data_IF_685319115701
#
_entry.id   IF_685319115701
#
_cell.length_a   1.000
_cell.length_b   1.000
_cell.length_c   1.000
_cell.angle_alpha   90.00
_cell.angle_beta   90.00
_cell.angle_gamma   90.00
#
_symmetry.space_group_name_H-M   'P 1'
#
loop_
_entity.id
_entity.type
_entity.pdbx_description
1 polymer ?
#
# COMPACT_ATOMS: atom_id res chain seq x y z
N UNK A 1 -14.27 -32.85 6.83
CA UNK A 1 -15.19 -32.80 6.03
C UNK A 1 -16.60 -32.91 6.69
N UNK A 2 -17.93 -32.29 6.16
CA UNK A 2 -18.72 -32.19 6.59
C UNK A 2 -19.91 -31.80 5.69
N UNK A 3 -21.16 -32.98 6.01
CA UNK A 3 -22.47 -32.90 4.60
C UNK A 3 -23.87 -31.87 5.31
N UNK A 4 -24.43 -31.45 4.49
CA UNK A 4 -25.66 -31.38 5.11
C UNK A 4 -26.51 -32.00 6.29
N UNK A 5 -26.84 -30.73 7.45
CA UNK A 5 -27.16 -31.06 8.27
C UNK A 5 -26.09 -31.26 9.19
N UNK A 6 -24.74 -31.15 9.29
CA UNK A 6 -23.66 -30.69 10.11
C UNK A 6 -23.32 -32.56 10.47
N UNK A 7 -23.77 -33.28 9.48
CA UNK A 7 -22.97 -34.93 9.29
C UNK A 7 -21.68 -34.79 9.44
N UNK A 8 -20.73 -35.11 10.34
CA UNK A 8 -19.44 -35.59 10.27
C UNK A 8 -18.86 -36.51 9.53
N UNK A 9 -18.27 -36.11 8.09
CA UNK A 9 -17.55 -37.82 7.33
C UNK A 9 -16.10 -37.70 7.97
N UNK A 10 -15.58 -36.86 8.05
CA UNK A 10 -13.75 -36.95 8.46
C UNK A 10 -13.92 -35.86 9.77
N UNK A 11 -13.27 -35.99 10.82
CA UNK A 11 -12.70 -35.35 12.12
C UNK A 11 -12.04 -34.51 11.22
N UNK A 12 -11.43 -33.70 11.98
CA UNK A 12 -10.10 -32.15 11.52
C UNK A 12 -9.20 -32.87 11.81
N UNK A 13 -8.39 -32.85 10.89
CA UNK A 13 -7.06 -33.58 10.76
C UNK A 13 -6.12 -32.27 10.28
N UNK A 14 -4.77 -32.89 10.14
CA UNK A 14 -3.80 -31.87 9.49
C UNK A 14 -3.26 -32.27 8.41
N UNK A 15 -2.74 -31.05 7.44
CA UNK A 15 -1.85 -31.68 6.18
C UNK A 15 -0.82 -30.79 6.03
N UNK A 16 0.32 -31.38 6.00
CA UNK A 16 1.39 -30.37 5.38
C UNK A 16 1.68 -29.98 4.20
N UNK A 17 2.01 -28.96 3.84
CA UNK A 17 2.37 -28.15 2.31
C UNK A 17 3.38 -28.72 1.78
N UNK A 18 3.10 -30.30 1.30
CA UNK A 18 3.73 -30.99 0.74
C UNK A 18 3.27 -31.97 -0.29
N UNK A 19 4.04 -32.32 -1.42
CA UNK A 19 3.36 -32.73 -2.91
C UNK A 19 2.74 -34.34 -2.49
N UNK A 20 3.19 -35.03 -1.71
CA UNK A 20 2.40 -36.15 -1.62
C UNK A 20 1.34 -36.05 -0.29
N UNK A 21 1.51 -35.69 0.62
CA UNK A 21 0.53 -35.11 1.47
C UNK A 21 -1.05 -34.75 0.41
N UNK A 22 -0.80 -32.96 -0.28
CA UNK A 22 -1.33 -32.88 -0.58
C UNK A 22 -1.81 -33.92 -2.19
N UNK A 23 -1.67 -34.29 -2.60
CA UNK A 23 -1.80 -35.47 -3.57
C UNK A 23 -2.94 -36.71 -2.95
N UNK A 24 -2.71 -37.03 -1.67
CA UNK A 24 -3.33 -37.59 -0.65
C UNK A 24 -4.65 -37.21 -0.14
N UNK A 25 -4.92 -36.08 0.18
CA UNK A 25 -5.49 -34.78 0.22
C UNK A 25 -6.41 -34.98 -0.77
N UNK A 26 -6.32 -35.12 -2.11
CA UNK A 26 -6.70 -34.60 -3.45
C UNK A 26 -7.69 -36.19 -3.64
N UNK A 27 -6.49 -36.97 -3.82
CA UNK A 27 -6.95 -38.70 -3.61
C UNK A 27 -8.51 -38.55 -2.56
N UNK A 28 -8.19 -38.54 -1.44
CA UNK A 28 -9.09 -38.56 -0.20
C UNK A 28 -10.29 -37.97 -0.87
N UNK A 29 -10.69 -36.64 -0.99
CA UNK A 29 -11.55 -35.94 -1.66
C UNK A 29 -12.50 -36.30 -2.50
N UNK A 30 -11.70 -36.73 -4.22
CA UNK A 30 -11.95 -37.30 -5.15
C UNK A 30 -13.13 -39.22 -4.96
N UNK A 31 -12.54 -39.34 -3.47
CA UNK A 31 -13.37 -40.93 -3.35
C UNK A 31 -14.80 -40.21 -2.94
N UNK A 32 -15.13 -39.14 -2.32
CA UNK A 32 -16.14 -39.08 -1.78
C UNK A 32 -17.27 -38.99 -3.28
N UNK A 33 -18.64 -39.52 -3.20
CA UNK A 33 -19.35 -39.94 -4.16
C UNK A 33 -20.23 -38.57 -4.36
N UNK A 34 -20.14 -37.58 -3.86
CA UNK A 34 -20.97 -36.46 -4.03
C UNK A 34 -20.05 -34.55 -4.33
N UNK A 35 -20.78 -33.72 -4.69
CA UNK A 35 -20.00 -32.81 -5.21
C UNK A 35 -19.56 -32.20 -4.19
N UNK A 36 -18.26 -31.86 -3.84
CA UNK A 36 -16.93 -31.30 -3.23
C UNK A 36 -16.83 -30.22 -3.28
N UNK A 37 -16.77 -29.41 -2.28
CA UNK A 37 -16.30 -27.86 -2.59
C UNK A 37 -15.49 -27.68 -1.24
N UNK A 38 -13.87 -27.19 -1.49
CA UNK A 38 -13.20 -26.40 -0.60
C UNK A 38 -13.64 -25.61 0.21
N UNK A 39 -13.53 -25.24 1.10
CA UNK A 39 -13.62 -23.79 1.74
C UNK A 39 -12.17 -23.36 2.54
N UNK A 40 -11.49 -22.35 1.72
CA UNK A 40 -10.24 -21.75 2.63
C UNK A 40 -10.58 -20.38 3.02
N UNK A 41 -9.88 -19.94 4.75
CA UNK A 41 -9.85 -18.57 4.68
C UNK A 41 -8.76 -18.07 4.55
N UNK A 42 -8.61 -17.00 3.72
CA UNK A 42 -7.35 -16.11 3.22
C UNK A 42 -6.34 -15.86 4.76
N UNK A 43 -5.42 -16.71 5.11
CA UNK A 43 -4.12 -16.40 6.13
C UNK A 43 -3.22 -16.03 5.65
N UNK A 44 -2.93 -14.67 5.46
CA UNK A 44 -1.76 -14.41 4.94
C UNK A 44 -1.48 -15.27 3.41
N UNK A 45 0.05 -15.86 2.68
CA UNK A 45 0.09 -16.30 2.05
C UNK A 45 -0.04 -17.83 2.03
N UNK A 46 -0.70 -18.67 3.43
CA UNK A 46 -0.34 -19.94 3.54
C UNK A 46 -1.13 -20.86 2.66
N UNK A 47 -2.32 -20.11 2.64
CA UNK A 47 -3.64 -20.95 2.06
C UNK A 47 -3.08 -21.23 0.16
N UNK A 48 -2.62 -20.33 -0.19
CA UNK A 48 -1.84 -20.16 -2.04
C UNK A 48 -1.79 -22.06 -2.23
N UNK A 49 -0.45 -22.57 -1.46
CA UNK A 49 -0.28 -23.63 -2.23
C UNK A 49 -1.25 -24.66 -2.13
N UNK A 50 -2.05 -24.98 -1.14
CA UNK A 50 -3.26 -25.39 -1.30
C UNK A 50 -4.39 -25.62 -2.35
N UNK A 51 -4.40 -23.65 -2.83
CA UNK A 51 -5.31 -23.41 -3.00
C UNK A 51 -4.96 -23.54 -4.78
N UNK A 52 -3.47 -23.19 -4.84
CA UNK A 52 -2.87 -24.07 -6.39
C UNK A 52 -3.09 -25.33 -6.75
N UNK A 53 -2.83 -26.02 -5.57
CA UNK A 53 -2.94 -27.44 -6.19
C UNK A 53 -3.92 -27.91 -6.32
N UNK A 54 -4.98 -27.47 -5.51
CA UNK A 54 -6.13 -28.31 -5.60
C UNK A 54 -7.08 -27.71 -6.72
N UNK A 55 -7.07 -26.52 -7.18
CA UNK A 55 -6.85 -25.99 -8.53
C UNK A 55 -6.38 -26.59 -9.86
N UNK A 56 -5.57 -27.01 -10.04
CA UNK A 56 -4.78 -28.20 -10.94
C UNK A 56 -5.38 -29.25 -10.75
N UNK A 57 -6.29 -29.96 -10.21
CA UNK A 57 -6.65 -30.89 -9.70
C UNK A 57 -8.05 -30.94 -10.14
N UNK A 58 -8.83 -29.77 -10.57
CA UNK A 58 -10.17 -29.13 -11.13
C UNK A 58 -11.28 -29.01 -10.33
N UNK A 59 -10.67 -28.75 -8.48
CA UNK A 59 -11.66 -28.88 -7.42
C UNK A 59 -12.39 -27.59 -7.82
N UNK A 60 -13.22 -27.14 -6.69
CA UNK A 60 -13.80 -26.15 -6.80
C UNK A 60 -13.50 -25.72 -5.27
N UNK A 61 -12.88 -24.49 -5.00
CA UNK A 61 -12.12 -23.87 -4.02
C UNK A 61 -12.56 -22.63 -4.19
N UNK A 62 -13.24 -22.33 -2.57
CA UNK A 62 -13.82 -21.22 -2.32
C UNK A 62 -13.10 -20.17 -1.29
N UNK A 63 -12.21 -19.26 -1.84
CA UNK A 63 -11.59 -18.36 -0.77
C UNK A 63 -11.96 -17.26 0.18
N UNK A 64 -12.84 -17.54 1.12
CA UNK A 64 -13.37 -16.54 2.63
C UNK A 64 -12.86 -15.43 2.63
N UNK A 65 -13.15 -14.05 2.80
CA UNK A 65 -12.37 -13.52 3.49
C UNK A 65 -12.58 -13.24 5.10
N UNK A 66 -11.58 -13.49 5.82
CA UNK A 66 -11.39 -13.11 7.29
C UNK A 66 -12.65 -12.30 8.18
N UNK A 67 -12.86 -11.17 7.69
CA UNK A 67 -13.79 -10.23 8.20
C UNK A 67 -15.11 -11.46 7.67
N UNK A 68 -15.15 -11.72 6.81
CA UNK A 68 -16.77 -12.45 6.94
C UNK A 68 -16.86 -13.41 7.63
N UNK A 69 -15.70 -14.36 7.94
CA UNK A 69 -15.82 -15.56 8.33
C UNK A 69 -15.83 -14.79 10.16
N UNK A 70 -14.91 -13.70 10.80
CA UNK A 70 -15.40 -12.89 12.09
C UNK A 70 -16.83 -13.19 12.23
N UNK A 71 -17.64 -12.50 11.41
CA UNK A 71 -18.85 -12.00 11.22
C UNK A 71 -19.27 -13.16 11.73
N UNK A 72 -19.53 -14.53 11.12
CA UNK A 72 -19.90 -16.04 11.00
C UNK A 72 -19.63 -16.13 12.69
N UNK A 73 -18.69 -16.18 13.07
CA UNK A 73 -17.99 -16.80 14.55
C UNK A 73 -18.56 -16.02 15.55
N UNK A 74 -18.94 -14.81 15.18
CA UNK A 74 -19.47 -14.05 16.39
C UNK A 74 -20.87 -13.92 16.86
N UNK A 75 -21.54 -15.01 15.69
CA UNK A 75 -23.34 -15.50 15.91
C UNK A 75 -23.76 -16.02 16.92
N UNK A 76 -22.14 -16.98 17.36
CA UNK A 76 -22.22 -18.19 18.58
C UNK A 76 -21.73 -17.58 19.65
N UNK A 77 -22.72 -18.09 21.07
CA UNK A 77 -22.63 -17.73 22.44
C UNK A 77 -21.33 -18.40 23.00
N UNK A 78 -20.63 -18.97 22.64
CA UNK A 78 -19.62 -19.33 22.95
C UNK A 78 -17.72 -19.23 22.11
N UNK A 79 -16.96 -18.55 22.57
CA UNK A 79 -15.77 -18.54 21.77
C UNK A 79 -14.89 -19.47 22.05
N UNK A 80 -14.72 -20.74 21.52
CA UNK A 80 -13.63 -21.24 21.38
C UNK A 80 -12.65 -21.50 20.20
N UNK A 81 -11.36 -21.19 20.43
CA UNK A 81 -10.37 -20.65 19.43
C UNK A 81 -9.13 -21.73 19.66
N UNK A 82 -9.80 -22.85 18.78
CA UNK A 82 -8.65 -24.03 18.80
C UNK A 82 -8.59 -24.08 16.64
N UNK A 83 -7.27 -24.59 16.08
CA UNK A 83 -7.61 -24.65 14.64
C UNK A 83 -8.33 -25.69 14.12
N UNK A 84 -8.74 -26.73 14.91
CA UNK A 84 -9.76 -27.59 14.56
C UNK A 84 -11.48 -27.25 14.88
N UNK A 85 -11.74 -26.39 15.78
CA UNK A 85 -13.21 -25.61 15.88
C UNK A 85 -13.11 -24.66 14.64
N UNK A 86 -11.79 -23.62 14.17
CA UNK A 86 -11.90 -22.98 13.16
C UNK A 86 -12.01 -24.24 11.63
N UNK A 87 -11.88 -25.34 11.22
CA UNK A 87 -11.79 -26.19 10.80
C UNK A 87 -13.35 -25.99 10.23
N UNK A 88 -13.76 -26.63 11.55
CA UNK A 88 -15.56 -27.07 11.32
C UNK A 88 -16.35 -25.82 11.17
N UNK A 89 -15.66 -24.83 11.65
CA UNK A 89 -16.90 -23.32 11.59
C UNK A 89 -16.59 -22.96 10.35
N UNK A 90 -15.58 -23.01 9.12
CA UNK A 90 -14.88 -22.78 8.07
C UNK A 90 -16.24 -23.40 7.33
N UNK A 91 -16.27 -25.09 7.83
CA UNK A 91 -16.77 -25.96 6.61
C UNK A 91 -18.49 -25.55 6.89
N UNK A 92 -19.04 -25.44 7.94
CA UNK A 92 -20.58 -25.22 8.74
C UNK A 92 -20.69 -23.63 7.51
N UNK A 93 -19.63 -22.85 7.67
CA UNK A 93 -19.78 -21.22 6.83
C UNK A 93 -19.89 -21.99 5.08
N UNK A 94 -19.12 -23.24 4.94
CA UNK A 94 -19.16 -23.40 3.50
C UNK A 94 -21.02 -24.15 3.37
N UNK A 95 -21.22 -25.00 4.48
CA UNK A 95 -22.89 -25.59 4.01
C UNK A 95 -23.88 -24.24 4.41
N UNK A 96 -23.77 -23.39 5.02
CA UNK A 96 -25.03 -21.95 5.22
C UNK A 96 -24.70 -21.48 3.87
N UNK A 97 -23.60 -21.07 3.00
CA UNK A 97 -24.09 -20.16 2.32
C UNK A 97 -23.15 -20.70 0.76
N UNK A 98 -23.60 -22.41 0.85
CA UNK A 98 -23.10 -23.36 -0.37
C UNK A 98 -23.60 -22.62 -1.65
N UNK A 99 -24.89 -21.86 -2.06
CA UNK A 99 -25.45 -21.64 -3.37
C UNK A 99 -24.62 -19.98 -3.82
N UNK A 100 -24.16 -19.63 -2.29
CA UNK A 100 -23.22 -18.12 -2.41
C UNK A 100 -21.94 -18.37 -2.77
N UNK A 101 -21.47 -19.20 -2.69
CA UNK A 101 -19.96 -19.69 -2.96
C UNK A 101 -19.75 -19.16 -4.10
N UNK A 102 -18.65 -18.73 -4.26
CA UNK A 102 -17.93 -18.64 -5.43
C UNK A 102 -16.53 -19.51 -5.88
N UNK A 103 -16.37 -19.82 -6.98
CA UNK A 103 -15.20 -20.39 -7.11
C UNK A 103 -13.77 -19.83 -7.41
N UNK A 104 -12.74 -20.36 -7.03
CA UNK A 104 -11.66 -19.38 -6.94
C UNK A 104 -11.39 -19.07 -8.12
N UNK A 105 -11.23 -17.55 -8.97
CA UNK A 105 -10.46 -17.91 -10.53
C UNK A 105 -9.11 -16.85 -10.00
N UNK A 106 -7.85 -17.55 -10.65
CA UNK A 106 -6.35 -17.22 -10.06
C UNK A 106 -6.30 -15.46 -11.29
N UNK A 107 -5.83 -15.22 -10.15
CA UNK A 107 -5.80 -13.73 -10.99
C UNK A 107 -4.55 -13.64 -12.13
N UNK A 108 -4.75 -13.32 -13.35
CA UNK A 108 -3.98 -13.09 -14.42
C UNK A 108 -2.42 -12.78 -13.61
N UNK A 109 -1.27 -13.68 -14.05
CA UNK A 109 -0.20 -13.90 -13.69
C UNK A 109 0.46 -12.48 -13.59
N UNK A 110 0.18 -11.45 -14.88
CA UNK A 110 0.91 -10.16 -14.49
C UNK A 110 0.22 -8.82 -13.05
N UNK A 111 -1.21 -9.39 -12.94
CA UNK A 111 -1.45 -8.69 -11.95
C UNK A 111 -1.39 -9.36 -10.52
N UNK A 112 -0.51 -10.89 -10.55
CA UNK A 112 -0.76 -11.06 -9.41
C UNK A 112 1.29 -10.63 -9.18
N UNK A 113 2.17 -10.88 -10.09
CA UNK A 113 3.47 -10.04 -9.88
C UNK A 113 3.51 -8.66 -9.21
N UNK A 114 2.49 -8.00 -9.94
CA UNK A 114 2.45 -5.94 -9.48
C UNK A 114 1.98 -6.47 -8.73
N UNK A 115 0.97 -7.01 -7.82
CA UNK A 115 0.70 -7.40 -6.79
C UNK A 115 2.00 -7.56 -5.88
N UNK A 116 2.22 -8.86 -5.58
CA UNK A 116 3.57 -8.99 -5.25
C UNK A 116 4.49 -7.76 -4.96
N UNK A 117 4.98 -6.94 -6.23
CA UNK A 117 5.81 -5.85 -6.12
C UNK A 117 5.13 -4.76 -5.42
N UNK A 118 4.05 -4.38 -5.10
CA UNK A 118 3.78 -3.27 -4.97
C UNK A 118 3.70 -3.75 -2.92
N UNK A 119 3.16 -5.17 -2.75
CA UNK A 119 3.66 -5.36 -0.97
C UNK A 119 4.71 -5.36 -0.89
N UNK A 120 6.18 -6.09 -2.00
CA UNK A 120 7.60 -5.42 -1.58
C UNK A 120 8.02 -3.83 -1.16
N UNK A 121 7.36 -3.02 -2.34
CA UNK A 121 7.32 -1.62 -2.31
C UNK A 121 6.93 -1.05 -0.96
N UNK A 122 5.70 -1.58 -0.71
CA UNK A 122 4.87 -1.01 0.72
C UNK A 122 5.88 -1.40 2.05
N UNK A 123 6.56 -2.74 1.83
CA UNK A 123 7.70 -2.80 3.34
C UNK A 123 8.93 -2.20 3.03
N UNK A 124 9.30 -2.35 1.99
CA UNK A 124 10.70 -0.78 1.91
C UNK A 124 10.33 0.30 2.46
N UNK A 125 9.04 0.87 1.79
CA UNK A 125 8.35 2.32 2.23
C UNK A 125 8.37 2.45 4.04
N UNK A 126 8.43 1.44 4.50
CA UNK A 126 8.13 1.45 6.13
C UNK A 126 9.50 1.51 6.38
N UNK A 127 10.35 0.45 5.53
CA UNK A 127 11.96 0.50 6.23
C UNK A 127 12.69 1.92 6.25
N UNK A 128 12.10 2.72 5.09
CA UNK A 128 12.73 3.87 4.67
C UNK A 128 12.30 4.95 5.39
N UNK A 129 10.77 5.01 6.54
CA UNK A 129 10.40 5.80 7.26
C UNK A 129 10.78 5.87 9.12
N UNK A 130 11.26 4.92 8.92
CA UNK A 130 12.33 3.85 10.16
C UNK A 130 13.89 4.85 10.26
N UNK A 131 14.54 4.48 8.64
CA UNK A 131 15.68 5.09 8.26
C UNK A 131 15.83 6.54 8.72
N UNK A 132 14.73 6.90 7.78
CA UNK A 132 14.77 8.28 8.15
C UNK A 132 14.36 8.70 10.01
N UNK A 133 13.60 8.20 10.23
CA UNK A 133 13.76 8.61 11.51
C UNK A 133 15.29 8.29 12.51
N UNK A 134 15.76 7.46 12.29
CA UNK A 134 17.19 7.29 12.93
C UNK A 134 18.18 7.92 12.41
N UNK A 135 18.62 8.44 10.82
CA UNK A 135 19.46 9.46 10.32
C UNK A 135 19.24 10.58 11.41
N UNK A 136 17.54 11.19 11.46
CA UNK A 136 17.52 12.73 11.79
C UNK A 136 17.72 12.42 13.31
N UNK A 137 17.22 11.33 13.91
CA UNK A 137 18.24 11.15 15.50
C UNK A 137 19.31 11.20 15.87
N UNK A 138 20.36 11.17 14.84
CA UNK A 138 21.65 10.88 14.82
C UNK A 138 22.14 12.39 14.72
N UNK A 139 21.03 12.91 13.67
CA UNK A 139 21.33 14.75 13.08
C UNK A 139 21.14 15.52 14.39
N UNK A 140 20.02 14.94 14.85
CA UNK A 140 19.35 15.94 16.34
C UNK A 140 20.62 16.13 17.39
N UNK A 141 21.79 14.75 17.26
CA UNK A 141 22.85 14.85 18.04
C UNK A 141 24.00 16.06 17.63
N UNK A 142 23.97 16.20 16.34
CA UNK A 142 25.30 16.64 15.28
C UNK A 142 25.25 18.28 14.38
N UNK A 143 23.40 18.08 14.42
CA UNK A 143 23.08 19.13 13.43
C UNK A 143 21.68 19.58 13.81
N UNK A 144 21.17 19.69 14.98
CA UNK A 144 19.85 19.86 15.53
C UNK A 144 19.14 21.11 14.53
N UNK A 145 17.87 20.49 14.09
CA UNK A 145 17.22 21.45 13.41
C UNK A 145 17.42 21.36 11.74
N UNK A 146 18.42 20.84 11.19
CA UNK A 146 18.61 20.68 9.64
C UNK A 146 17.69 20.41 8.83
N UNK A 147 16.97 18.88 9.70
CA UNK A 147 15.86 18.65 8.71
C UNK A 147 14.80 19.26 8.35
N UNK A 148 14.76 20.35 9.27
CA UNK A 148 13.61 21.45 8.42
C UNK A 148 13.97 22.61 7.32
N UNK A 149 15.26 22.63 7.21
CA UNK A 149 16.17 23.45 5.98
C UNK A 149 16.15 22.23 4.98
N UNK A 150 16.15 21.44 4.69
CA UNK A 150 16.78 19.91 3.35
C UNK A 150 15.22 19.44 3.65
N UNK A 151 14.82 19.64 2.26
CA UNK A 151 14.03 18.12 1.43
C UNK A 151 14.53 16.93 1.55
N UNK A 152 13.62 16.00 2.21
CA UNK A 152 14.27 14.64 2.11
C UNK A 152 13.81 14.16 0.09
N UNK A 153 13.94 12.47 0.17
CA UNK A 153 13.38 11.85 -0.81
C UNK A 153 12.65 12.49 -1.90
N UNK A 154 12.91 12.77 -3.20
CA UNK A 154 12.06 12.66 -4.10
C UNK A 154 11.64 11.40 -4.94
N UNK A 155 10.61 10.79 -4.78
CA UNK A 155 10.29 9.71 -5.35
C UNK A 155 10.06 9.25 -7.23
N UNK A 156 10.28 10.51 -7.73
CA UNK A 156 10.46 10.39 -9.14
C UNK A 156 12.16 10.29 -9.56
N UNK A 157 12.78 10.38 -9.27
CA UNK A 157 14.41 10.90 -9.23
C UNK A 157 15.32 10.04 -8.23
N UNK A 158 14.55 9.59 -6.90
CA UNK A 158 15.80 8.70 -6.02
C UNK A 158 16.46 10.12 -5.29
N UNK A 159 16.34 11.28 -5.50
CA UNK A 159 17.07 11.74 -5.12
C UNK A 159 16.80 12.19 -3.36
N UNK A 160 17.83 12.65 -2.28
CA UNK A 160 17.09 12.61 -0.77
C UNK A 160 18.44 13.77 -0.95
N UNK A 161 17.68 15.22 -0.84
CA UNK A 161 18.93 16.14 -0.65
C UNK A 161 19.41 16.13 1.04
N UNK A 162 18.56 15.36 2.37
CA UNK A 162 18.60 15.15 3.78
C UNK A 162 20.48 14.20 3.32
N UNK A 163 19.99 12.88 2.85
CA UNK A 163 21.18 11.94 3.04
C UNK A 163 22.55 12.52 2.16
N UNK A 164 22.19 13.25 1.05
CA UNK A 164 23.79 13.89 0.05
C UNK A 164 24.50 14.81 1.06
N UNK A 165 23.78 15.57 1.63
CA UNK A 165 24.36 16.82 2.51
C UNK A 165 24.48 16.00 3.90
N UNK A 166 23.98 15.12 4.54
CA UNK A 166 24.42 14.58 5.72
C UNK A 166 25.98 14.12 5.84
N UNK A 167 25.81 13.14 4.09
CA UNK A 167 27.28 12.42 4.26
C UNK A 167 28.47 13.34 4.70
N UNK A 168 28.35 14.56 3.64
CA UNK A 168 29.24 15.69 3.64
C UNK A 168 29.91 16.43 4.38
N UNK A 169 28.22 16.94 5.17
CA UNK A 169 28.74 17.74 5.97
C UNK A 169 27.90 16.67 7.58
N UNK A 170 28.08 16.06 7.92
CA UNK A 170 27.75 14.74 9.01
C UNK A 170 28.12 15.94 10.56
N UNK A 171 28.32 17.33 10.56
CA UNK A 171 28.23 17.63 12.07
C UNK A 171 28.29 19.32 11.45
N UNK A 172 27.97 20.44 12.54
CA UNK A 172 28.19 21.65 11.94
C UNK A 172 29.35 22.53 12.32
N UNK A 173 30.53 21.81 13.02
CA UNK A 173 31.56 22.01 13.45
C UNK A 173 32.08 22.05 11.61
N UNK A 174 31.86 21.13 10.56
CA UNK A 174 32.25 21.13 9.72
C UNK A 174 31.73 22.33 8.30
N UNK A 175 31.20 22.67 8.89
CA UNK A 175 30.10 23.99 8.26
C UNK A 175 30.72 25.69 9.37
N UNK A 176 30.91 25.88 10.44
CA UNK A 176 31.12 26.71 11.38
C UNK A 176 33.01 27.09 10.84
N UNK A 177 33.63 26.06 10.97
CA UNK A 177 35.43 25.87 10.79
C UNK A 177 35.66 26.83 9.05
N UNK A 178 34.41 27.50 8.41
CA UNK A 178 34.26 28.19 6.97
C UNK A 178 34.18 29.09 7.30
N UNK A 179 34.44 30.39 6.61
CA UNK A 179 33.44 31.68 7.22
C UNK A 179 32.35 31.68 6.48
N UNK A 180 30.76 32.42 6.66
CA UNK A 180 29.43 32.19 5.73
C UNK A 180 29.63 32.39 4.05
N UNK A 181 30.84 33.18 4.05
CA UNK A 181 31.19 33.02 1.82
C UNK A 181 31.61 31.73 1.74
N UNK A 182 32.51 31.27 2.29
CA UNK A 182 32.97 29.84 1.92
C UNK A 182 32.68 29.37 2.02
N UNK A 183 31.57 29.03 3.30
CA UNK A 183 30.41 28.03 3.26
C UNK A 183 29.25 27.98 1.97
N UNK A 184 29.13 29.06 1.78
CA UNK A 184 28.07 29.41 0.68
C UNK A 184 28.48 29.29 -0.84
N UNK A 185 29.69 29.07 -1.02
CA UNK A 185 30.46 29.04 -2.14
C UNK A 185 30.10 27.47 -2.20
N UNK A 186 30.96 26.95 -1.17
CA UNK A 186 30.98 25.45 -0.91
C UNK A 186 29.90 24.12 -1.62
N UNK A 187 28.82 25.04 -0.60
CA UNK A 187 27.00 24.59 -1.24
C UNK A 187 26.76 24.70 -2.36
N UNK A 188 27.19 26.09 -2.52
CA UNK A 188 26.55 25.68 -4.11
C UNK A 188 27.31 24.91 -4.88
N UNK A 189 28.25 24.45 -4.41
CA UNK A 189 29.39 24.03 -5.58
C UNK A 189 28.58 22.31 -5.94
N UNK A 190 28.70 22.05 -3.86
CA UNK A 190 27.80 20.65 -3.95
C UNK A 190 26.86 20.34 -4.31
N UNK A 191 25.73 21.48 -4.34
CA UNK A 191 24.59 21.52 -4.81
C UNK A 191 24.31 21.51 -6.43
N UNK A 192 25.39 22.13 -6.89
CA UNK A 192 25.69 21.75 -8.46
C UNK A 192 25.76 20.38 -8.90
N UNK A 193 27.00 19.73 -8.14
CA UNK A 193 27.45 18.55 -8.54
C UNK A 193 26.49 17.55 -8.18
N UNK A 194 25.69 17.29 -7.13
CA UNK A 194 24.65 16.56 -6.74
C UNK A 194 23.65 16.73 -7.73
N UNK A 195 23.56 17.78 -8.71
CA UNK A 195 22.10 18.24 -9.18
C UNK A 195 20.63 18.94 -8.87
N UNK A 196 21.33 19.70 -7.94
CA UNK A 196 20.08 20.44 -6.97
C UNK A 196 20.29 22.00 -7.86
N UNK A 197 19.04 22.02 -6.90
CA UNK A 197 18.97 23.82 -7.60
C UNK A 197 20.10 24.86 -6.58
N UNK A 198 21.19 25.68 -7.08
CA UNK A 198 21.91 26.51 -6.20
C UNK A 198 20.59 27.58 -5.86
N UNK A 199 20.99 27.54 -4.23
CA UNK A 199 20.49 28.70 -3.63
C UNK A 199 20.95 29.54 -2.47
N UNK A 200 21.41 30.41 -2.74
CA UNK A 200 22.37 31.09 -1.42
C UNK A 200 21.20 31.15 -0.56
N UNK A 201 20.52 31.94 -0.46
CA UNK A 201 19.28 32.11 0.54
C UNK A 201 19.53 30.80 1.64
N UNK A 202 19.47 29.50 1.06
CA UNK A 202 19.81 28.38 1.85
C UNK A 202 20.79 27.82 2.53
N UNK A 203 21.98 28.41 1.95
CA UNK A 203 23.11 28.57 2.25
C UNK A 203 23.52 29.01 3.65
N UNK A 204 22.60 30.48 3.39
CA UNK A 204 22.67 31.19 4.62
C UNK A 204 21.78 30.89 5.41
N UNK A 205 20.65 30.47 5.24
CA UNK A 205 20.09 29.79 6.40
C UNK A 205 20.30 28.37 7.03
N UNK A 206 21.24 27.75 6.38
CA UNK A 206 22.08 26.58 7.10
C UNK A 206 23.29 27.04 8.14
N UNK A 207 23.93 27.79 7.50
CA UNK A 207 24.95 28.59 8.22
C UNK A 207 24.35 29.07 9.69
N UNK A 208 23.50 30.29 9.31
CA UNK A 208 23.33 30.57 10.37
C UNK A 208 22.67 29.69 11.66
N UNK A 209 21.64 28.33 11.16
CA UNK A 209 21.43 27.33 11.92
C UNK A 209 22.84 26.68 12.59
N UNK A 210 23.90 26.44 12.23
CA UNK A 210 25.19 26.03 12.30
C UNK A 210 25.38 26.59 13.41
N UNK A 211 25.65 27.67 13.36
CA UNK A 211 26.17 29.06 13.69
C UNK A 211 25.40 29.03 15.32
N UNK A 212 24.06 29.28 16.01
CA UNK A 212 23.23 29.13 16.73
C UNK A 212 22.92 27.38 17.38
N UNK A 213 23.55 26.65 16.42
CA UNK A 213 22.85 25.11 17.18
C UNK A 213 23.80 24.66 18.06
N UNK A 214 23.54 24.02 18.94
CA UNK A 214 24.37 23.23 19.87
C UNK A 214 24.26 21.65 19.70
N UNK A 215 25.51 21.53 19.27
CA UNK A 215 25.64 19.69 18.96
C UNK A 215 25.83 19.26 20.12
N UNK A 216 25.08 18.00 20.48
CA UNK A 216 25.61 17.36 21.90
C UNK A 216 26.40 16.43 22.20
N UNK A 217 27.16 15.72 20.63
CA UNK A 217 28.09 14.60 20.55
C UNK A 217 29.38 15.59 19.78
N UNK A 218 30.74 15.61 20.46
CA UNK A 218 31.54 16.15 19.55
C UNK A 218 31.79 15.71 18.37
N UNK A 219 32.25 16.60 16.92
CA UNK A 219 32.94 16.26 15.57
C UNK A 219 34.36 15.50 15.90
N UNK A 220 34.39 15.68 17.11
CA UNK A 220 36.28 14.76 17.14
C UNK A 220 35.81 13.11 17.63
N UNK A 221 34.66 12.48 18.20
CA UNK A 221 34.44 11.33 18.48
C UNK A 221 34.55 10.86 17.38
N UNK A 222 35.16 9.67 16.95
CA UNK A 222 35.38 8.90 15.85
C UNK A 222 34.35 8.28 15.24
N UNK A 223 33.51 7.81 16.30
CA UNK A 223 32.66 6.99 16.04
C UNK A 223 31.59 8.17 15.61
N UNK A 224 31.21 9.46 15.64
CA UNK A 224 30.18 10.32 15.37
C UNK A 224 30.10 10.21 14.03
N UNK A 225 30.93 10.58 13.01
CA UNK A 225 31.29 10.58 11.73
C UNK A 225 30.53 9.04 10.77
N UNK A 226 31.19 8.31 11.77
CA UNK A 226 30.59 6.66 11.29
C UNK A 226 29.26 6.36 11.32
N UNK A 227 28.54 6.48 12.42
CA UNK A 227 27.75 6.47 12.99
C UNK A 227 26.40 6.95 11.50
N UNK A 228 26.48 8.48 11.58
CA UNK A 228 26.16 9.49 10.08
C UNK A 228 26.30 9.06 9.10
N UNK A 229 27.18 8.34 8.69
CA UNK A 229 27.85 7.82 7.11
C UNK A 229 26.94 6.24 6.92
N UNK A 230 27.14 5.81 8.18
CA UNK A 230 26.35 4.29 8.47
C UNK A 230 24.89 4.58 7.95
N UNK A 231 23.92 5.66 8.63
CA UNK A 231 22.93 5.64 8.82
C UNK A 231 22.60 6.24 7.25
N UNK A 232 23.31 6.93 6.47
CA UNK A 232 22.91 7.54 5.25
C UNK A 232 22.96 6.45 3.97
N UNK A 233 24.05 5.16 4.06
CA UNK A 233 24.12 3.91 3.77
C UNK A 233 23.15 3.52 3.67
N UNK A 234 22.70 2.80 4.72
CA UNK A 234 21.45 2.36 4.88
C UNK A 234 19.99 2.75 4.00
N UNK A 235 19.89 4.52 4.20
CA UNK A 235 18.60 5.07 3.85
C UNK A 235 18.93 4.22 2.19
N UNK A 236 20.27 4.65 1.89
CA UNK A 236 20.38 4.97 0.27
C UNK A 236 20.07 3.71 -0.75
N UNK A 237 20.79 2.66 0.26
CA UNK A 237 20.37 0.92 -0.22
C UNK A 237 18.21 0.94 -0.23
N UNK A 238 17.97 1.28 0.93
CA UNK A 238 16.94 1.33 0.74
C UNK A 238 15.66 1.67 -0.31
N UNK A 239 16.39 3.29 -0.14
CA UNK A 239 16.06 3.90 -1.31
C UNK A 239 16.14 3.29 -2.65
N UNK A 240 17.23 3.38 -3.30
CA UNK A 240 17.68 2.19 -4.57
C UNK A 240 17.05 0.49 -4.81
N UNK A 241 16.73 0.16 -3.43
CA UNK A 241 15.82 -1.23 -3.63
C UNK A 241 14.39 -0.57 -3.71
N UNK A 242 13.44 0.45 -3.18
CA UNK A 242 12.56 1.10 -3.64
C UNK A 242 12.30 1.95 -5.25
N UNK A 243 13.41 2.07 -5.98
CA UNK A 243 13.64 2.86 -7.18
C UNK A 243 13.69 1.52 -8.02
N UNK A 244 14.36 -0.05 -7.81
CA UNK A 244 14.50 -0.80 -8.86
C UNK A 244 12.66 -1.49 -8.48
N UNK A 245 12.31 -1.71 -7.91
CA UNK A 245 11.03 -2.14 -7.49
C UNK A 245 9.58 -1.10 -8.14
N UNK A 246 10.05 -0.30 -8.40
CA UNK A 246 9.40 0.95 -8.73
C UNK A 246 9.30 0.71 -10.29
N UNK A 247 10.90 1.15 -10.87
CA UNK A 247 11.32 0.61 -11.70
C UNK A 247 10.55 -0.54 -12.82
N UNK A 248 10.55 -1.74 -11.89
CA UNK A 248 10.09 -2.85 -12.41
C UNK A 248 8.21 -3.02 -12.17
N UNK A 249 8.13 -2.36 -11.43
CA UNK A 249 6.47 -2.24 -11.68
C UNK A 249 6.04 -1.47 -12.66
N UNK A 250 6.52 -0.31 -13.36
CA UNK A 250 6.23 0.21 -14.24
C UNK A 250 6.08 -0.31 -15.40
N UNK A 251 7.91 -0.69 -15.51
CA UNK A 251 7.58 -1.88 -16.82
C UNK A 251 6.88 -3.03 -16.89
N UNK A 252 6.34 -3.39 -15.97
CA UNK A 252 5.12 -4.30 -16.32
C UNK A 252 3.81 -3.45 -16.81
N UNK A 253 3.60 -2.55 -15.84
CA UNK A 253 2.37 -1.57 -16.16
C UNK A 253 2.30 -1.27 -17.40
N UNK A 254 3.48 -1.05 -18.63
CA UNK A 254 3.43 -0.28 -19.41
C UNK A 254 3.08 -1.46 -20.33
N UNK A 255 3.12 -2.65 -20.50
CA UNK A 255 2.90 -3.79 -20.99
C UNK A 255 1.44 -3.88 -20.80
N UNK A 256 0.44 -3.44 -19.85
CA UNK A 256 -1.46 -3.85 -19.62
C UNK A 256 -1.58 -2.29 -20.61
N UNK A 257 -2.83 -2.70 -21.63
CA UNK A 257 -3.72 -1.80 -22.48
C UNK A 257 -4.03 -0.89 -21.30
N UNK A 258 -4.93 -0.61 -20.09
CA UNK A 258 -5.19 0.03 -19.55
C UNK A 258 -4.31 1.25 -18.75
N UNK A 259 -2.66 0.54 -18.74
CA UNK A 259 -1.73 1.81 -18.19
C UNK A 259 -1.64 3.49 -18.81
N UNK A 260 -1.80 3.53 -20.26
CA UNK A 260 -1.87 4.57 -21.13
C UNK A 260 -3.24 5.40 -20.59
N UNK A 261 -4.58 5.38 -20.27
CA UNK A 261 -5.26 5.35 -19.79
C UNK A 261 -5.48 5.96 -18.48
N UNK A 262 -4.79 5.20 -17.73
CA UNK A 262 -4.40 5.59 -16.13
C UNK A 262 -3.75 6.18 -16.01
N UNK A 263 -2.66 6.81 -16.54
CA UNK A 263 -1.48 7.46 -16.04
C UNK A 263 -2.40 8.98 -16.68
N UNK A 264 -2.66 8.74 -17.55
CA UNK A 264 -3.30 10.35 -18.14
C UNK A 264 -4.18 10.86 -17.24
N UNK A 265 -4.80 9.92 -16.46
CA UNK A 265 -5.63 10.80 -15.11
C UNK A 265 -5.36 11.67 -14.38
N UNK A 266 -5.71 12.68 -14.00
CA UNK A 266 -5.73 13.69 -13.22
C UNK A 266 -4.99 13.20 -11.69
N UNK A 267 -3.91 13.43 -11.33
CA UNK A 267 -3.00 13.42 -10.44
C UNK A 267 -2.61 12.20 -9.94
N UNK A 268 -2.35 11.26 -11.12
CA UNK A 268 -2.30 9.92 -11.42
C UNK A 268 -0.20 9.79 -11.93
N UNK A 269 -0.08 9.88 -12.97
CA UNK A 269 1.25 10.14 -13.45
C UNK A 269 2.23 8.47 -13.02
N UNK A 270 3.78 8.48 -13.75
CA UNK A 270 4.51 7.18 -13.61
C UNK A 270 4.41 6.98 -12.27
N UNK A 271 4.62 7.27 -11.45
CA UNK A 271 4.75 6.54 -10.11
C UNK A 271 3.17 6.13 -9.60
N UNK A 272 2.19 6.61 -9.57
CA UNK A 272 0.98 6.27 -8.52
C UNK A 272 0.21 5.38 -9.68
N UNK A 273 0.50 5.50 -11.15
CA UNK A 273 -0.58 4.65 -11.97
C UNK A 273 0.10 2.79 -12.08
N UNK A 274 1.28 2.61 -12.23
CA UNK A 274 1.71 0.97 -11.41
C UNK A 274 0.98 1.06 -10.74
N UNK A 275 0.86 1.46 -9.00
CA UNK A 275 1.04 1.30 -7.52
C UNK A 275 -0.73 1.16 -7.53
N UNK A 276 -1.80 1.85 -8.37
CA UNK A 276 -3.21 1.72 -8.18
C UNK A 276 -3.55 0.62 -9.41
N UNK A 277 -2.70 0.42 -10.40
CA UNK A 277 -3.18 -1.13 -11.36
C UNK A 277 -2.58 -2.58 -10.21
N UNK A 278 -1.63 -2.18 -9.72
CA UNK A 278 -1.59 -3.22 -8.88
C UNK A 278 -2.48 -3.69 -7.38
N UNK A 279 -3.04 -2.74 -6.72
CA UNK A 279 -3.98 -2.18 -5.97
C UNK A 279 -5.30 -2.71 -6.67
N UNK A 280 -5.76 -2.45 -7.82
CA UNK A 280 -6.90 -2.68 -8.20
C UNK A 280 -7.23 -4.16 -8.87
N UNK A 281 -5.83 -4.89 -9.55
CA UNK A 281 -5.44 -5.53 -10.76
C UNK A 281 -6.97 -5.60 -11.57
N UNK A 282 -7.52 -6.68 -12.01
CA UNK A 282 -7.83 -6.85 -13.24
C UNK A 282 -9.60 -6.05 -13.11
N UNK A 283 -9.54 -5.03 -13.97
CA UNK A 283 -10.90 -4.45 -13.35
C UNK A 283 -11.93 -5.34 -13.76
N UNK A 284 -11.78 -6.03 -14.45
CA UNK A 284 -13.20 -6.99 -14.88
C UNK A 284 -13.66 -7.76 -13.97
N UNK A 285 -13.12 -8.03 -13.26
CA UNK A 285 -13.28 -8.82 -12.23
C UNK A 285 -14.31 -7.95 -11.22
N UNK A 286 -14.31 -6.89 -11.45
CA UNK A 286 -15.78 -6.24 -10.67
C UNK A 286 -16.88 -6.04 -11.76
N UNK A 287 -18.08 -6.45 -11.49
CA UNK A 287 -19.71 -6.46 -12.38
C UNK A 287 -19.92 -4.74 -12.08
N UNK A 288 -19.39 -3.63 -11.65
CA UNK A 288 -19.41 -2.52 -11.71
C UNK A 288 -18.67 -1.63 -10.77
N UNK A 289 -18.48 -0.09 -11.13
CA UNK A 289 -17.54 1.02 -10.03
C UNK A 289 -18.22 1.28 -9.22
N UNK A 290 -19.70 0.59 -8.34
CA UNK A 290 -19.92 0.22 -7.13
C UNK A 290 -19.30 -0.64 -6.17
N UNK A 291 -18.76 -1.67 -7.03
CA UNK A 291 -18.36 -3.20 -6.47
C UNK A 291 -16.36 -2.72 -6.47
N UNK A 292 -16.07 -1.86 -7.24
CA UNK A 292 -14.78 -1.33 -6.84
C UNK A 292 -14.90 -0.44 -5.75
N UNK A 293 -15.61 0.55 -5.73
CA UNK A 293 -15.77 1.18 -4.24
C UNK A 293 -16.20 0.71 -3.35
N UNK A 294 -16.55 -0.42 -3.08
CA UNK A 294 -16.72 -1.46 -2.11
C UNK A 294 -15.60 -1.83 -1.61
N UNK A 295 -14.88 -2.29 -2.96
CA UNK A 295 -13.41 -3.11 -2.49
C UNK A 295 -12.30 -2.38 -1.93
N UNK A 296 -12.32 -1.04 -2.06
CA UNK A 296 -11.58 0.24 -2.04
C UNK A 296 -12.27 0.38 -0.37
N UNK A 297 -13.43 0.26 0.02
CA UNK A 297 -13.56 0.18 1.61
C UNK A 297 -13.83 2.21 2.16
N UNK A 298 -14.52 2.28 0.76
CA UNK A 298 -15.02 3.70 1.23
C UNK A 298 -16.76 4.29 0.74
N UNK A 299 -17.15 2.69 0.58
CA UNK A 299 -18.83 2.64 0.62
C UNK A 299 -19.29 3.60 1.79
N UNK A 300 -20.25 4.02 2.27
CA UNK A 300 -20.75 4.45 3.58
C UNK A 300 -21.88 3.36 3.34
N UNK A 301 -21.93 2.70 4.18
CA UNK A 301 -23.35 2.05 4.43
C UNK A 301 -25.17 2.45 4.69
N UNK A 302 -25.51 2.45 4.27
CA UNK A 302 -27.06 3.01 4.86
C UNK A 302 -26.96 2.70 6.23
N UNK A 303 -27.47 3.74 7.25
CA UNK A 303 -27.55 3.29 8.69
C UNK A 303 -29.06 3.68 9.00
N UNK A 304 -30.25 2.83 8.44
CA UNK A 304 -31.88 3.03 8.61
C UNK A 304 -32.30 2.33 9.80
N UNK A 305 -32.94 2.54 10.64
CA UNK A 305 -34.21 1.49 11.19
C UNK A 305 -35.38 2.76 11.68
N UNK A 306 -36.57 1.97 10.81
CA UNK A 306 -37.61 2.67 10.62
C UNK A 306 -37.30 3.86 10.43
N UNK A 307 -37.50 5.15 10.86
CA UNK A 307 -37.74 6.56 10.31
C UNK A 307 -36.01 7.21 10.66
N UNK A 308 -35.98 6.35 11.54
CA UNK A 308 -34.11 7.31 11.66
C UNK A 308 -33.61 7.10 10.55
N UNK A 309 -32.86 7.90 10.50
CA UNK A 309 -31.64 8.51 9.14
C UNK A 309 -30.15 8.17 9.93
N UNK A 310 -29.66 7.88 9.71
CA UNK A 310 -28.22 8.71 10.15
C UNK A 310 -27.68 9.33 9.61
N UNK A 311 -27.40 10.55 9.87
CA UNK A 311 -26.67 11.78 9.42
C UNK A 311 -25.03 11.35 8.97
N UNK A 312 -24.04 10.78 10.25
CA UNK A 312 -23.15 10.71 10.60
C UNK A 312 -22.64 9.55 10.35
N UNK A 313 -22.27 9.02 8.85
CA UNK A 313 -22.12 8.18 8.73
C UNK A 313 -20.51 7.83 8.17
N UNK A 314 -19.61 7.14 8.69
CA UNK A 314 -18.32 6.43 8.42
C UNK A 314 -18.04 5.70 7.24
N UNK A 315 -16.76 5.52 6.60
CA UNK A 315 -16.55 4.31 5.58
C UNK A 315 -16.72 3.23 6.30
N UNK A 316 -16.86 1.95 5.57
CA UNK A 316 -16.64 1.00 5.69
C UNK A 316 -15.32 0.21 5.99
N UNK A 317 -14.51 0.76 5.21
CA UNK A 317 -12.88 -0.18 5.85
C UNK A 317 -12.47 -1.42 5.74
N UNK A 318 -13.50 -2.25 4.78
CA UNK A 318 -13.86 -3.50 4.71
C UNK A 318 -12.69 -4.09 3.89
N UNK A 319 -11.50 -3.48 3.16
CA UNK A 319 -11.14 -4.00 2.12
C UNK A 319 -9.87 -3.17 2.47
N UNK A 320 -9.08 -3.15 1.23
CA UNK A 320 -7.52 -2.70 1.05
C UNK A 320 -7.24 -1.38 1.82
N UNK A 321 -6.73 -1.47 2.33
CA UNK A 321 -6.10 -0.73 3.47
C UNK A 321 -4.88 0.80 3.04
N UNK A 322 -4.54 -0.16 1.34
CA UNK A 322 -3.24 0.29 1.19
C UNK A 322 -3.76 0.99 -0.57
N UNK A 323 -5.11 0.59 -0.87
CA UNK A 323 -5.85 1.16 -2.10
C UNK A 323 -6.38 2.49 -1.63
N UNK A 324 -6.83 2.60 -0.34
CA UNK A 324 -7.26 3.96 0.26
C UNK A 324 -5.98 5.26 -0.20
N UNK A 325 -4.80 4.26 0.75
CA UNK A 325 -3.72 5.31 1.05
C UNK A 325 -3.28 5.69 -0.74
N UNK A 326 -2.93 4.98 -1.29
CA UNK A 326 -2.73 5.45 -2.88
C UNK A 326 -3.64 5.94 -3.30
N UNK A 327 -5.07 5.74 -3.20
CA UNK A 327 -5.94 6.72 -3.78
C UNK A 327 -6.06 8.19 -2.80
N UNK A 328 -5.89 8.01 -1.92
CA UNK A 328 -5.48 9.53 -1.17
C UNK A 328 -4.85 10.10 -1.51
N UNK A 329 -3.41 9.73 -1.93
CA UNK A 329 -2.05 10.38 -2.40
C UNK A 329 -2.69 10.80 -3.93
N UNK A 330 -3.00 10.11 -4.74
CA UNK A 330 -4.23 10.47 -5.72
C UNK A 330 -4.83 11.79 -5.80
N UNK A 331 -5.64 11.91 -4.96
CA UNK A 331 -6.32 13.04 -4.71
C UNK A 331 -5.45 14.40 -4.09
N UNK A 332 -4.65 14.37 -3.49
CA UNK A 332 -4.27 15.11 -2.69
C UNK A 332 -2.80 15.96 -4.15
N UNK A 333 -2.09 14.80 -5.40
CA UNK A 333 -1.66 15.29 -5.82
C UNK A 333 -2.14 16.05 -6.67
N UNK A 334 -3.60 15.77 -7.44
CA UNK A 334 -4.80 16.35 -8.26
C UNK A 334 -5.24 17.83 -7.34
N UNK A 335 -5.51 17.77 -6.53
CA UNK A 335 -5.36 18.98 -5.61
C UNK A 335 -4.74 19.65 -5.94
N UNK A 336 -3.45 19.40 -5.61
CA UNK A 336 -2.04 20.55 -5.38
C UNK A 336 -1.47 20.71 -6.74
N UNK A 337 -1.85 20.31 -8.01
CA UNK A 337 -1.66 20.38 -9.18
C UNK A 337 -3.10 21.19 -10.08
N UNK A 338 -4.19 20.98 -9.41
CA UNK A 338 -5.00 21.94 -10.40
C UNK A 338 -5.33 20.93 -11.67
N UNK A 339 -5.00 19.48 -11.89
CA UNK A 339 -5.25 19.14 -13.26
C UNK A 339 -6.44 19.29 -13.96
N UNK A 340 -6.14 19.58 -15.19
CA UNK A 340 -7.80 20.22 -15.85
C UNK A 340 -7.82 19.44 -16.60
N UNK A 341 -7.08 18.03 -16.77
CA UNK A 341 -7.82 16.54 -17.43
C UNK A 341 -8.36 16.19 -16.83
N UNK A 342 -8.81 16.30 -15.33
CA UNK A 342 -10.02 15.50 -14.58
C UNK A 342 -10.84 17.16 -13.69
N UNK A 343 -11.02 17.76 -14.39
CA UNK A 343 -11.55 18.99 -13.41
C UNK A 343 -12.97 18.93 -12.67
N UNK A 344 -13.63 18.08 -13.64
CA UNK A 344 -14.82 17.48 -12.85
C UNK A 344 -14.87 17.08 -11.39
N UNK A 345 -13.66 16.54 -11.09
CA UNK A 345 -13.08 15.32 -9.98
C UNK A 345 -12.59 16.35 -8.71
N UNK A 346 -11.71 17.60 -9.50
CA UNK A 346 -11.46 18.63 -8.65
C UNK A 346 -12.41 19.46 -8.00
N UNK A 347 -13.43 20.00 -8.84
CA UNK A 347 -14.10 20.65 -9.18
C UNK A 347 -15.33 20.30 -7.46
N UNK A 348 -15.50 18.66 -7.95
CA UNK A 348 -16.28 18.01 -6.55
C UNK A 348 -15.71 18.43 -5.63
N UNK A 349 -14.67 18.19 -5.48
CA UNK A 349 -13.65 17.74 -4.31
C UNK A 349 -14.18 19.27 -3.24
N UNK A 350 -13.63 20.59 -4.22
CA UNK A 350 -14.24 22.20 -3.68
C UNK A 350 -15.47 22.08 -3.48
N UNK A 351 -16.21 21.49 -4.27
CA UNK A 351 -17.75 21.68 -3.36
C UNK A 351 -17.95 21.14 -2.68
N UNK A 352 -17.42 20.39 -2.06
CA UNK A 352 -17.50 18.87 -1.07
C UNK A 352 -17.10 19.55 0.36
N UNK A 353 -15.81 20.63 -0.13
CA UNK A 353 -15.54 21.82 0.95
C UNK A 353 -16.18 23.23 1.39
N UNK A 354 -16.92 23.54 0.47
CA UNK A 354 -18.01 24.54 0.91
C UNK A 354 -19.36 24.03 0.86
N UNK A 355 -19.42 23.12 1.21
CA UNK A 355 -20.44 22.11 1.50
C UNK A 355 -20.63 22.12 3.21
N UNK A 356 -19.13 22.42 4.09
CA UNK A 356 -18.91 22.23 5.12
C UNK A 356 -18.34 20.94 5.56
N UNK A 357 -17.59 20.10 4.47
CA UNK A 357 -16.63 18.91 4.40
C UNK A 357 -15.27 18.89 5.00
N UNK A 358 -15.00 18.67 5.84
CA UNK A 358 -13.36 18.82 6.32
C UNK A 358 -12.67 17.97 5.10
N UNK A 359 -11.57 18.89 4.87
CA UNK A 359 -10.62 18.31 3.48
C UNK A 359 -10.05 17.32 3.58
N UNK A 360 -10.04 16.27 4.52
CA UNK A 360 -9.56 14.94 4.14
C UNK A 360 -11.01 14.22 3.42
N UNK A 361 -12.16 14.47 4.12
CA UNK A 361 -13.67 14.07 3.83
C UNK A 361 -13.97 14.20 2.54
N UNK A 362 -13.77 15.08 1.99
CA UNK A 362 -13.64 15.99 0.66
C UNK A 362 -12.96 15.08 -0.21
N UNK A 363 -11.64 15.06 -0.14
CA UNK A 363 -10.74 14.26 -1.18
C UNK A 363 -11.35 12.58 -0.40
N UNK A 364 -11.53 12.47 0.31
CA UNK A 364 -12.44 10.61 -0.11
C UNK A 364 -13.90 11.05 -0.63
N UNK A 365 -14.28 11.81 -0.97
CA UNK A 365 -15.70 11.64 -1.45
C UNK A 365 -15.08 11.67 -3.41
N UNK A 366 -14.02 13.23 -3.34
CA UNK A 366 -13.76 12.89 -4.72
C UNK A 366 -12.47 11.16 -4.87
N UNK A 367 -12.29 11.18 -4.67
CA UNK A 367 -12.00 9.21 -4.43
C UNK A 367 -13.10 8.59 -4.99
N UNK A 368 -14.42 8.68 -4.42
CA UNK A 368 -15.29 8.19 -4.90
C UNK A 368 -15.49 8.06 -6.16
N UNK A 369 -15.71 9.91 -6.54
CA UNK A 369 -15.94 9.82 -8.26
C UNK A 369 -14.44 9.38 -9.09
N UNK A 370 -13.57 9.84 -8.46
CA UNK A 370 -12.64 9.43 -9.68
C UNK A 370 -12.01 7.46 -9.71
N UNK A 371 -12.92 7.13 -8.55
CA UNK A 371 -13.03 5.39 -9.09
C UNK A 371 -14.04 4.95 -9.73
N UNK A 372 -14.92 5.66 -10.12
CA UNK A 372 -16.11 5.20 -11.25
C UNK A 372 -15.92 6.24 -12.56
N UNK A 373 -15.15 7.10 -12.47
CA UNK A 373 -14.37 7.44 -13.98
C UNK A 373 -13.49 6.40 -13.91
N UNK A 374 -12.05 6.31 -13.18
CA UNK A 374 -11.39 4.96 -13.36
C UNK A 374 -12.30 3.55 -14.08
N UNK A 375 -12.90 3.14 -13.37
CA UNK A 375 -13.69 2.11 -13.55
C UNK A 375 -14.73 2.21 -15.39
N UNK A 376 -14.58 3.35 -15.42
CA UNK A 376 -15.75 3.24 -16.42
C UNK A 376 -14.85 3.79 -18.29
N UNK A 377 -13.55 4.41 -17.92
CA UNK A 377 -12.44 4.86 -18.25
C UNK A 377 -11.33 2.97 -19.26
N UNK A 378 -10.97 2.68 -17.84
CA UNK A 378 -10.22 1.05 -18.13
C UNK A 378 -11.41 -0.28 -18.65
N UNK A 379 -12.72 -0.10 -18.27
CA UNK A 379 -13.96 -0.67 -19.11
C UNK A 379 -13.95 -0.60 -20.60
N UNK A 380 -13.90 0.86 -20.88
CA UNK A 380 -13.73 0.77 -22.42
C UNK A 380 -12.66 0.62 -23.11
N UNK A 381 -11.27 0.43 -22.64
CA UNK A 381 -10.42 -0.08 -23.19
C UNK A 381 -10.10 -1.51 -23.51
N UNK A 382 -11.14 -2.12 -23.05
CA UNK A 382 -11.19 -3.98 -22.66
C UNK A 382 -12.77 -4.43 -23.58
N UNK A 383 -13.25 -3.21 -24.12
CA UNK A 383 -14.38 -3.48 -25.12
C UNK A 383 -14.04 -3.32 -26.38
N UNK A 384 -13.09 -2.79 -26.37
CA UNK A 384 -12.35 -2.24 -27.93
C UNK A 384 -11.77 -3.75 -28.35
#
# INVERSE_FOLDING_TARGET
>A
ILKPYGEIIGRPFEVCHVARELSELATMLLRLDDEVRVIMETTGIYHLPVLSYLKEKGFFVAVINPFEMKEYRCQGLRFVKTDKQDAITISNYGIDHWYRLKDYEAEESVYAELKLLGRQYRHYMRMRVESVLELTHLLDYTMPGIKNLLKGWNETNGKDKLSDFSEEYWHYDNITRQSEEEFADSYLEWAERKGYHRRQDKAIKIYALAKEGIPTVSSSTPSTKMLVQEAVRVLREVDNTLMTILTQMQTIAKSLPEYPVVRAMGGVGNVLAPKLIAEIGDVRRFHSGKALIAHVGIDVPPYQSGQFTGTERKISKRCSSSLRKIGYEVMRCLKTHKAPKDALVYEFILKKEKEGKSKRAAKIAGLNKFLRIYYARVMEVYQQ
#
